data_IF_237128904444
#
_entry.id   IF_237128904444
#
_cell.length_a   1.000
_cell.length_b   1.000
_cell.length_c   1.000
_cell.angle_alpha   90.00
_cell.angle_beta   90.00
_cell.angle_gamma   90.00
#
_symmetry.space_group_name_H-M   'P 1'
#
loop_
_entity.id
_entity.type
_entity.pdbx_description
1 polymer ?
#
# COMPACT_ATOMS: atom_id res chain seq x y z
N UNK A 1 -27.75 -35.13 17.12
CA UNK A 1 -27.54 -33.53 17.96
C UNK A 1 -28.62 -33.28 18.78
N UNK A 2 -28.64 -32.35 19.85
CA UNK A 2 -29.54 -32.05 20.97
C UNK A 2 -29.81 -30.78 20.11
N UNK A 3 -31.74 -30.91 19.91
CA UNK A 3 -32.31 -29.48 19.52
C UNK A 3 -32.00 -28.17 20.37
N UNK A 4 -30.98 -28.25 21.20
CA UNK A 4 -31.04 -26.76 22.20
C UNK A 4 -29.40 -26.04 21.73
N UNK A 5 -29.69 -24.35 21.21
CA UNK A 5 -28.70 -24.50 20.99
C UNK A 5 -27.70 -24.07 22.05
N UNK A 6 -28.04 -23.90 23.21
CA UNK A 6 -27.30 -23.63 24.85
C UNK A 6 -26.93 -25.36 25.03
N UNK A 7 -27.21 -26.32 24.67
CA UNK A 7 -26.37 -27.66 24.94
C UNK A 7 -25.61 -27.85 23.88
N UNK A 8 -26.08 -27.22 22.34
CA UNK A 8 -24.65 -27.77 21.20
C UNK A 8 -23.49 -26.57 21.62
N UNK A 9 -24.09 -25.37 21.82
CA UNK A 9 -22.63 -24.18 22.49
C UNK A 9 -22.09 -24.80 23.69
N UNK A 10 -22.39 -25.56 24.90
CA UNK A 10 -21.92 -26.11 25.82
C UNK A 10 -20.89 -27.47 25.04
N UNK A 11 -21.16 -28.35 24.36
CA UNK A 11 -21.04 -29.22 23.67
C UNK A 11 -19.71 -28.95 22.83
N UNK A 12 -19.80 -28.04 22.14
CA UNK A 12 -18.59 -27.32 21.41
C UNK A 12 -17.59 -26.51 22.12
N UNK A 13 -17.75 -26.48 23.28
CA UNK A 13 -16.40 -25.61 24.28
C UNK A 13 -15.70 -26.83 25.12
N UNK A 14 -16.83 -27.66 25.14
CA UNK A 14 -16.42 -29.37 25.99
C UNK A 14 -15.76 -29.87 25.10
N UNK A 15 -15.88 -30.18 23.92
CA UNK A 15 -14.71 -30.40 22.56
C UNK A 15 -13.74 -29.71 22.40
N UNK A 16 -13.90 -28.51 22.23
CA UNK A 16 -12.59 -27.67 22.75
C UNK A 16 -11.49 -27.41 23.41
N UNK A 17 -12.16 -27.69 24.53
CA UNK A 17 -11.58 -27.62 25.80
C UNK A 17 -10.67 -28.87 26.21
N UNK A 18 -10.94 -30.56 25.76
CA UNK A 18 -10.78 -31.36 25.55
C UNK A 18 -9.34 -31.78 24.44
N UNK A 19 -9.85 -31.11 22.92
CA UNK A 19 -8.68 -31.34 22.19
C UNK A 19 -7.89 -30.13 22.01
N UNK A 20 -7.79 -29.08 22.74
CA UNK A 20 -7.38 -27.91 22.78
C UNK A 20 -5.35 -27.91 22.41
N UNK A 21 -5.13 -28.59 23.35
CA UNK A 21 -3.68 -28.77 23.04
C UNK A 21 -3.43 -30.39 22.17
N UNK A 22 -4.25 -30.92 21.61
CA UNK A 22 -3.92 -31.90 20.87
C UNK A 22 -3.93 -31.40 19.50
N UNK A 23 -3.10 -31.64 18.74
CA UNK A 23 -2.95 -31.78 17.36
C UNK A 23 -3.84 -32.61 16.50
N UNK A 24 -4.76 -33.64 17.14
CA UNK A 24 -5.52 -34.51 16.55
C UNK A 24 -6.08 -34.17 15.09
N UNK A 25 -5.97 -34.40 14.09
CA UNK A 25 -6.27 -34.27 13.04
C UNK A 25 -8.06 -34.91 12.42
N UNK A 26 -8.16 -35.81 13.41
CA UNK A 26 -9.15 -36.83 12.86
C UNK A 26 -10.34 -36.07 14.19
N UNK A 27 -10.04 -35.78 15.09
CA UNK A 27 -10.58 -34.61 16.35
C UNK A 27 -10.94 -33.35 15.21
N UNK A 28 -10.11 -32.97 14.57
CA UNK A 28 -10.42 -31.40 13.69
C UNK A 28 -11.62 -31.53 12.96
N UNK A 29 -11.21 -32.94 11.81
CA UNK A 29 -12.14 -33.35 11.11
C UNK A 29 -13.77 -33.66 11.52
N UNK A 30 -13.51 -34.51 12.37
CA UNK A 30 -14.95 -35.07 13.21
C UNK A 30 -15.94 -33.05 13.83
N UNK A 31 -14.74 -32.59 14.52
CA UNK A 31 -15.54 -31.34 15.02
C UNK A 31 -16.21 -30.37 13.79
N UNK A 32 -15.50 -30.65 12.56
CA UNK A 32 -15.91 -29.69 11.19
C UNK A 32 -17.38 -30.26 11.02
N UNK A 33 -17.03 -31.52 10.61
CA UNK A 33 -17.82 -32.44 9.41
C UNK A 33 -19.60 -32.86 10.06
N UNK A 34 -19.38 -32.71 12.07
CA UNK A 34 -20.40 -32.32 13.29
C UNK A 34 -20.64 -31.56 13.51
N UNK A 35 -19.87 -29.98 13.46
CA UNK A 35 -20.63 -28.75 13.96
C UNK A 35 -21.54 -28.59 13.73
N UNK A 36 -22.40 -28.02 14.74
CA UNK A 36 -23.99 -28.16 15.20
C UNK A 36 -24.95 -27.20 14.03
N UNK A 37 -25.84 -27.63 14.27
CA UNK A 37 -26.54 -27.01 12.77
C UNK A 37 -27.42 -25.71 13.92
N UNK A 38 -27.64 -26.03 14.86
CA UNK A 38 -28.06 -24.71 15.17
C UNK A 38 -27.24 -24.03 15.33
N UNK A 39 -26.19 -23.75 16.24
CA UNK A 39 -25.48 -23.08 16.12
C UNK A 39 -24.64 -22.18 14.52
N UNK A 40 -24.38 -23.17 13.91
CA UNK A 40 -24.32 -22.77 12.40
C UNK A 40 -25.26 -22.45 11.86
N UNK A 41 -26.02 -22.37 12.30
CA UNK A 41 -27.33 -20.98 11.79
C UNK A 41 -27.29 -20.10 12.73
N UNK A 42 -27.03 -19.50 13.36
CA UNK A 42 -27.16 -18.88 14.15
C UNK A 42 -25.85 -17.77 14.09
N UNK A 43 -24.55 -18.48 13.52
CA UNK A 43 -23.54 -17.59 13.23
C UNK A 43 -24.70 -16.79 11.85
N UNK A 44 -25.24 -17.49 10.55
CA UNK A 44 -25.47 -17.62 9.92
C UNK A 44 -26.73 -16.11 10.08
N UNK A 45 -27.41 -16.08 11.07
CA UNK A 45 -28.35 -15.54 11.44
C UNK A 45 -27.93 -14.01 11.56
N UNK A 46 -26.78 -14.21 12.79
CA UNK A 46 -25.82 -13.07 13.24
C UNK A 46 -25.18 -12.42 12.34
N UNK A 47 -24.71 -12.91 11.03
CA UNK A 47 -23.77 -12.38 10.17
C UNK A 47 -25.02 -11.82 8.94
N UNK A 48 -25.93 -11.88 8.80
CA UNK A 48 -27.46 -11.49 8.18
C UNK A 48 -28.09 -10.21 8.69
N UNK A 49 -27.12 -9.77 9.93
CA UNK A 49 -27.91 -8.76 10.76
C UNK A 49 -29.40 -8.86 11.54
N UNK A 50 -29.80 -10.14 11.47
CA UNK A 50 -30.94 -10.61 11.97
C UNK A 50 -31.17 -10.96 13.62
N UNK A 51 -30.55 -10.74 14.06
CA UNK A 51 -30.13 -10.93 15.50
C UNK A 51 -30.56 -9.97 16.70
N UNK A 52 -30.77 -10.09 17.57
CA UNK A 52 -31.70 -9.72 19.31
C UNK A 52 -30.40 -9.27 19.64
N UNK A 53 -30.11 -8.22 20.10
CA UNK A 53 -28.75 -7.76 20.66
C UNK A 53 -28.28 -8.09 21.70
N UNK A 54 -29.05 -8.53 22.79
CA UNK A 54 -28.76 -9.13 23.94
C UNK A 54 -27.56 -10.24 24.30
N UNK A 55 -27.68 -10.98 22.94
CA UNK A 55 -26.73 -12.07 22.91
C UNK A 55 -25.80 -12.21 21.78
N UNK A 56 -25.82 -11.51 20.85
CA UNK A 56 -24.58 -11.12 20.25
C UNK A 56 -23.23 -11.01 20.26
N UNK A 57 -22.81 -10.10 21.38
CA UNK A 57 -21.52 -10.62 21.94
C UNK A 57 -20.83 -11.98 22.09
N UNK A 58 -21.57 -12.09 22.99
CA UNK A 58 -21.18 -13.79 23.31
C UNK A 58 -20.67 -15.14 22.45
N UNK A 59 -21.89 -14.08 21.22
CA UNK A 59 -21.60 -15.58 20.33
C UNK A 59 -20.35 -15.44 19.22
N UNK A 60 -20.14 -13.83 19.23
CA UNK A 60 -18.95 -13.56 18.05
C UNK A 60 -17.82 -14.11 19.45
N UNK A 61 -17.72 -13.52 20.01
CA UNK A 61 -16.78 -14.62 21.75
C UNK A 61 -16.68 -15.87 20.89
N UNK A 62 -17.40 -16.45 20.88
CA UNK A 62 -17.35 -18.43 20.38
C UNK A 62 -17.00 -18.24 19.48
N UNK A 63 -17.32 -17.40 18.38
CA UNK A 63 -17.08 -17.89 16.90
C UNK A 63 -15.01 -17.49 17.05
N UNK A 64 -14.86 -16.50 17.59
CA UNK A 64 -13.08 -16.20 17.75
C UNK A 64 -12.83 -17.66 18.45
N UNK A 65 -13.35 -18.02 19.60
CA UNK A 65 -12.84 -18.94 20.22
C UNK A 65 -12.75 -20.33 18.79
N UNK A 66 -13.81 -20.47 18.33
CA UNK A 66 -13.96 -21.74 17.46
C UNK A 66 -13.00 -21.35 16.50
N UNK A 67 -13.09 -20.14 15.57
CA UNK A 67 -11.97 -19.92 14.70
C UNK A 67 -10.70 -20.02 15.26
N UNK A 68 -10.27 -19.82 16.25
CA UNK A 68 -8.82 -19.77 16.86
C UNK A 68 -8.67 -21.35 16.80
N UNK A 69 -9.48 -22.19 17.49
CA UNK A 69 -9.35 -23.49 17.53
C UNK A 69 -9.42 -24.27 16.65
N UNK A 70 -10.12 -24.22 15.34
CA UNK A 70 -10.40 -24.88 14.02
C UNK A 70 -8.64 -24.36 13.34
N UNK A 71 -8.01 -23.33 13.15
CA UNK A 71 -7.22 -23.15 12.63
C UNK A 71 -5.97 -23.00 13.15
N UNK A 72 -5.95 -23.93 14.21
CA UNK A 72 -4.86 -24.57 15.29
C UNK A 72 -3.71 -25.20 14.46
N UNK A 73 -4.25 -26.00 13.26
CA UNK A 73 -4.02 -26.60 12.63
C UNK A 73 -2.59 -26.54 11.51
N UNK A 74 -1.91 -26.87 11.35
CA UNK A 74 -1.24 -26.75 10.10
C UNK A 74 -1.57 -27.31 8.74
N UNK A 75 -2.38 -28.62 9.17
CA UNK A 75 -2.91 -29.45 7.40
C UNK A 75 -3.74 -28.85 7.24
N UNK A 76 -3.38 -28.36 5.96
CA UNK A 76 -3.93 -27.71 4.82
C UNK A 76 -5.32 -27.91 3.94
N UNK A 77 -5.09 -29.63 4.23
CA UNK A 77 -6.18 -30.20 3.39
C UNK A 77 -7.56 -30.37 4.10
N UNK A 78 -7.55 -29.99 5.44
CA UNK A 78 -8.37 -29.39 6.17
C UNK A 78 -9.17 -28.66 5.49
N UNK A 79 -8.41 -27.49 5.10
CA UNK A 79 -9.10 -26.31 4.24
C UNK A 79 -10.17 -26.47 3.08
N UNK A 80 -10.33 -27.68 2.84
CA UNK A 80 -10.72 -27.95 1.42
C UNK A 80 -12.48 -28.31 1.78
N UNK A 81 -12.36 -28.33 2.91
CA UNK A 81 -14.05 -28.97 3.45
C UNK A 81 -14.77 -27.20 3.37
N UNK A 82 -15.73 -27.22 2.70
CA UNK A 82 -16.40 -26.03 2.31
C UNK A 82 -17.02 -25.39 3.75
N UNK A 83 -17.57 -26.13 5.01
CA UNK A 83 -17.51 -25.74 6.22
C UNK A 83 -16.27 -25.04 7.07
N UNK A 84 -15.36 -25.24 6.46
CA UNK A 84 -14.36 -24.11 7.32
C UNK A 84 -14.37 -22.60 6.11
N UNK A 85 -14.67 -22.80 5.02
CA UNK A 85 -14.91 -21.14 4.43
C UNK A 85 -16.28 -20.63 5.01
N UNK A 86 -16.52 -21.39 5.34
CA UNK A 86 -17.97 -20.48 6.13
C UNK A 86 -17.85 -20.08 7.28
N UNK A 87 -16.73 -20.86 8.35
CA UNK A 87 -16.21 -19.96 9.55
C UNK A 87 -15.45 -19.05 9.32
N UNK A 88 -15.05 -18.88 8.10
CA UNK A 88 -13.90 -17.82 7.47
C UNK A 88 -15.14 -16.76 6.91
N UNK A 89 -15.57 -17.16 6.52
CA UNK A 89 -16.75 -15.97 5.75
C UNK A 89 -17.61 -15.34 7.32
N UNK A 90 -18.29 -16.04 8.67
CA UNK A 90 -18.62 -15.62 9.78
C UNK A 90 -17.70 -15.10 10.03
N UNK A 91 -15.95 -15.16 10.38
CA UNK A 91 -15.11 -14.25 10.73
C UNK A 91 -14.96 -12.88 10.57
N UNK A 92 -15.10 -13.11 9.09
CA UNK A 92 -14.51 -11.48 8.36
C UNK A 92 -15.80 -10.77 8.03
N UNK A 93 -17.36 -11.40 8.40
CA UNK A 93 -18.59 -10.41 8.66
C UNK A 93 -18.33 -9.94 10.06
N UNK A 94 -17.87 -10.60 11.31
CA UNK A 94 -17.96 -10.33 12.47
C UNK A 94 -17.36 -8.76 12.56
N UNK A 95 -15.68 -9.06 12.22
CA UNK A 95 -14.71 -8.26 12.60
C UNK A 95 -15.27 -6.63 11.20
N UNK A 96 -16.05 -6.74 10.75
CA UNK A 96 -16.22 -5.57 10.58
C UNK A 96 -18.02 -4.60 11.23
N UNK A 97 -18.22 -5.06 12.32
CA UNK A 97 -19.36 -4.56 13.07
C UNK A 97 -18.51 -4.14 13.66
N UNK A 98 -19.54 -3.02 14.25
CA UNK A 98 -18.85 -1.96 15.22
C UNK A 98 -18.27 -2.41 17.08
N UNK A 99 -19.57 -3.42 17.29
CA UNK A 99 -19.54 -3.45 18.63
C UNK A 99 -18.22 -4.55 19.00
N UNK A 100 -16.98 -3.58 19.32
CA UNK A 100 -15.96 -4.54 19.85
C UNK A 100 -16.02 -5.26 20.87
N UNK A 101 -15.40 -6.47 20.68
CA UNK A 101 -15.04 -7.37 22.00
C UNK A 101 -13.92 -7.89 22.55
N UNK A 102 -13.60 -7.50 23.72
CA UNK A 102 -12.21 -7.26 24.25
C UNK A 102 -11.73 -9.30 24.01
N UNK A 103 -11.15 -9.36 23.96
CA UNK A 103 -10.44 -10.61 23.19
C UNK A 103 -8.76 -10.81 24.39
N UNK A 104 -8.66 -12.13 25.11
CA UNK A 104 -7.65 -12.45 26.23
C UNK A 104 -6.87 -13.11 25.43
N UNK A 105 -7.19 -13.53 24.19
CA UNK A 105 -6.18 -14.62 23.30
C UNK A 105 -6.10 -14.12 21.85
N UNK A 106 -6.02 -12.76 21.79
CA UNK A 106 -5.71 -11.91 20.54
C UNK A 106 -3.99 -12.46 19.82
N UNK A 107 -3.21 -12.85 21.01
CA UNK A 107 -2.27 -13.25 19.99
C UNK A 107 -2.44 -15.01 19.42
N UNK A 108 -2.95 -15.85 20.17
CA UNK A 108 -3.23 -17.10 19.38
C UNK A 108 -4.30 -17.17 18.43
N UNK A 109 -5.16 -16.26 18.19
CA UNK A 109 -5.90 -15.22 17.22
C UNK A 109 -5.61 -15.15 15.77
N UNK A 110 -3.84 -14.14 15.93
CA UNK A 110 -3.21 -13.82 14.78
C UNK A 110 -2.59 -14.84 14.40
N UNK A 111 -1.82 -16.10 14.94
CA UNK A 111 -1.22 -16.96 14.76
C UNK A 111 -2.23 -18.24 13.78
N UNK A 112 -3.51 -18.29 14.72
CA UNK A 112 -4.28 -19.08 13.65
C UNK A 112 -5.12 -18.13 12.48
N UNK A 113 -5.22 -17.31 12.40
CA UNK A 113 -5.32 -15.94 10.82
C UNK A 113 -3.74 -16.74 9.93
N UNK A 114 -2.58 -16.51 10.58
CA UNK A 114 -1.62 -16.17 9.65
C UNK A 114 -1.62 -17.93 9.17
N UNK A 115 -2.30 -18.71 9.99
CA UNK A 115 -2.32 -20.56 9.57
C UNK A 115 -3.45 -20.52 8.40
N UNK A 116 -4.87 -20.03 8.72
CA UNK A 116 -5.19 -20.00 8.13
C UNK A 116 -5.40 -19.05 6.05
N UNK A 117 -4.95 -17.91 6.51
CA UNK A 117 -4.29 -16.86 5.01
C UNK A 117 -3.06 -17.85 4.64
N UNK A 118 -2.36 -18.98 5.04
CA UNK A 118 -1.36 -19.57 4.20
C UNK A 118 -2.41 -20.90 3.54
N UNK A 119 -3.67 -20.75 3.19
CA UNK A 119 -4.59 -21.05 2.56
C UNK A 119 -4.64 -20.61 1.20
N UNK A 120 -4.01 -20.15 -0.14
CA UNK A 120 -4.48 -19.26 -0.38
C UNK A 120 -6.06 -18.73 -1.23
N UNK A 121 -6.92 -19.49 -1.48
CA UNK A 121 -8.43 -19.36 -1.28
C UNK A 121 -8.87 -18.32 -0.18
N UNK A 122 -8.55 -18.55 0.77
CA UNK A 122 -9.00 -17.86 1.98
C UNK A 122 -7.79 -16.50 2.29
N UNK A 123 -6.75 -16.75 1.73
CA UNK A 123 -6.02 -15.43 2.07
C UNK A 123 -7.07 -14.12 0.98
N UNK A 124 -7.20 -14.85 -0.13
CA UNK A 124 -8.07 -13.80 -1.25
C UNK A 124 -9.27 -12.87 -0.34
N UNK A 125 -9.96 -14.18 0.29
CA UNK A 125 -10.99 -13.45 0.75
C UNK A 125 -10.81 -12.66 2.03
N UNK A 126 -9.96 -12.57 2.56
CA UNK A 126 -8.67 -11.65 3.61
C UNK A 126 -8.46 -10.50 2.96
N UNK A 127 -7.99 -10.58 1.47
CA UNK A 127 -7.85 -9.51 1.00
C UNK A 127 -8.86 -8.71 0.42
N UNK A 128 -9.82 -9.24 -0.20
CA UNK A 128 -10.86 -9.06 -0.92
C UNK A 128 -12.02 -8.22 0.51
N UNK A 129 -12.38 -8.43 1.44
CA UNK A 129 -12.93 -8.50 2.68
C UNK A 129 -12.24 -7.32 3.65
N UNK A 130 -11.13 -6.84 3.36
CA UNK A 130 -10.33 -5.85 3.98
C UNK A 130 -10.17 -6.06 5.16
N UNK A 131 -9.49 -7.77 5.49
CA UNK A 131 -9.83 -8.17 6.70
C UNK A 131 -8.79 -7.20 7.73
N UNK A 132 -7.68 -7.30 7.22
CA UNK A 132 -6.98 -6.54 8.23
C UNK A 132 -6.97 -5.26 8.75
N UNK A 133 -7.83 -4.20 7.97
CA UNK A 133 -8.07 -3.08 8.48
C UNK A 133 -9.50 -3.28 9.05
N UNK A 134 -10.28 -4.36 8.83
CA UNK A 134 -11.38 -4.23 10.00
C UNK A 134 -11.04 -4.89 11.28
N UNK A 135 -10.17 -5.47 11.21
CA UNK A 135 -9.34 -6.60 12.02
C UNK A 135 -8.79 -5.49 13.24
N UNK A 136 -8.02 -4.56 12.87
CA UNK A 136 -7.56 -3.25 13.15
C UNK A 136 -8.32 -2.31 13.92
N UNK A 137 -9.67 -2.04 13.50
CA UNK A 137 -10.75 -1.10 13.75
C UNK A 137 -11.21 -1.60 15.05
N UNK A 138 -11.26 -3.15 15.23
CA UNK A 138 -12.76 -3.77 15.92
C UNK A 138 -11.30 -4.15 16.94
N UNK A 139 -9.69 -4.61 17.20
CA UNK A 139 -9.51 -4.68 18.20
C UNK A 139 -8.61 -3.51 18.61
N UNK A 140 -8.35 -2.15 18.45
CA UNK A 140 -7.53 -1.36 18.30
C UNK A 140 -6.97 -1.27 19.64
N UNK A 141 -8.25 -1.36 20.53
CA UNK A 141 -7.67 -1.12 21.89
C UNK A 141 -6.63 -2.34 22.63
N UNK A 142 -6.99 -3.40 22.34
CA UNK A 142 -6.09 -5.03 22.58
C UNK A 142 -4.79 -4.74 21.83
N UNK A 143 -5.13 -4.24 20.42
CA UNK A 143 -3.68 -4.25 19.35
C UNK A 143 -1.91 -3.74 20.07
N UNK A 144 -2.53 -2.55 21.62
CA UNK A 144 -1.29 -1.82 21.75
C UNK A 144 -0.07 -3.02 22.35
N UNK A 145 -0.12 -4.17 22.84
CA UNK A 145 0.53 -5.46 23.26
C UNK A 145 1.20 -5.89 22.05
N UNK A 146 0.04 -6.54 20.86
CA UNK A 146 0.13 -7.57 19.90
C UNK A 146 0.42 -6.80 18.22
N UNK A 147 1.18 -5.44 18.78
CA UNK A 147 1.14 -4.68 17.14
C UNK A 147 2.24 -5.09 16.13
N UNK A 148 3.30 -5.54 16.72
CA UNK A 148 4.32 -5.81 15.58
C UNK A 148 3.82 -7.60 15.24
N UNK A 149 2.88 -8.59 16.19
CA UNK A 149 2.90 -9.61 15.61
C UNK A 149 1.68 -9.30 14.62
N UNK A 150 0.31 -8.27 15.19
CA UNK A 150 -0.35 -7.66 14.03
C UNK A 150 0.26 -7.20 12.42
N UNK A 151 1.51 -6.69 12.71
CA UNK A 151 2.23 -6.27 11.65
C UNK A 151 2.77 -7.41 10.89
N UNK A 152 3.22 -8.43 10.93
CA UNK A 152 3.66 -9.49 10.59
C UNK A 152 2.08 -10.36 9.84
N UNK A 153 1.52 -10.72 10.73
CA UNK A 153 0.23 -11.00 9.73
C UNK A 153 -0.39 -9.85 8.77
N UNK A 154 -0.60 -9.12 9.01
CA UNK A 154 -0.37 -8.05 7.74
C UNK A 154 0.13 -7.85 6.63
N UNK A 155 1.53 -8.36 6.97
CA UNK A 155 2.54 -8.87 6.00
C UNK A 155 2.15 -10.23 5.55
N UNK A 156 1.91 -11.22 5.98
CA UNK A 156 1.42 -12.13 5.28
C UNK A 156 0.51 -12.50 4.39
N UNK A 157 -0.43 -11.66 4.70
CA UNK A 157 -1.99 -11.59 3.81
C UNK A 157 -1.16 -10.79 3.01
N UNK A 158 -0.78 -10.05 2.75
CA UNK A 158 -0.11 -8.87 2.16
C UNK A 158 0.77 -8.90 0.68
N UNK A 159 1.82 -10.19 1.42
CA UNK A 159 3.18 -10.21 0.67
C UNK A 159 3.43 -11.72 0.00
N UNK A 160 1.77 -12.71 0.63
CA UNK A 160 2.38 -14.04 -0.20
C UNK A 160 2.28 -13.91 -1.62
N UNK A 161 2.96 -14.69 -2.01
CA UNK A 161 3.71 -15.19 -3.47
C UNK A 161 2.77 -15.22 -4.03
N UNK A 162 1.34 -14.64 -4.12
CA UNK A 162 0.54 -14.68 -5.30
C UNK A 162 0.80 -14.85 -6.61
N UNK A 163 1.81 -16.13 -6.93
CA UNK A 163 2.15 -16.34 -8.47
C UNK A 163 1.26 -16.65 -9.52
N UNK A 164 0.03 -17.07 -9.03
CA UNK A 164 -1.07 -17.42 -10.09
C UNK A 164 -2.23 -16.25 -9.97
N UNK A 165 -2.62 -15.90 -10.99
CA UNK A 165 -3.61 -14.60 -10.95
C UNK A 165 -5.10 -15.35 -10.61
N UNK A 166 -4.59 -15.43 -8.64
CA UNK A 166 -6.52 -15.62 -8.37
C UNK A 166 -7.41 -14.27 -9.32
N UNK A 167 -8.51 -14.75 -9.77
CA UNK A 167 -9.62 -13.93 -10.00
C UNK A 167 -9.73 -12.83 -8.91
N UNK A 168 -9.06 -11.99 -8.36
CA UNK A 168 -9.68 -10.55 -7.18
C UNK A 168 -11.39 -10.32 -7.89
N UNK A 169 -12.38 -9.77 -6.88
CA UNK A 169 -13.49 -9.10 -7.01
C UNK A 169 -12.96 -7.60 -6.86
N UNK A 170 -12.73 -7.14 -7.93
CA UNK A 170 -12.63 -5.78 -8.37
C UNK A 170 -13.42 -4.68 -7.84
N UNK A 171 -14.64 -5.36 -7.62
CA UNK A 171 -15.96 -4.20 -6.76
C UNK A 171 -15.61 -4.62 -5.41
N UNK A 172 -15.13 -5.59 -5.07
CA UNK A 172 -14.53 -5.58 -3.49
C UNK A 172 -13.74 -5.07 -3.26
N UNK A 173 -12.14 -4.95 -3.73
CA UNK A 173 -11.01 -4.29 -3.59
C UNK A 173 -11.66 -2.79 -4.07
N UNK A 174 -12.54 -2.08 -4.87
CA UNK A 174 -12.91 -0.79 -4.89
C UNK A 174 -13.48 0.10 -3.97
N UNK A 175 -14.69 -1.48 -3.12
CA UNK A 175 -15.22 -1.06 -1.83
C UNK A 175 -14.17 -0.82 -0.35
N UNK A 176 -13.45 -1.56 -0.62
CA UNK A 176 -12.41 -1.53 0.20
C UNK A 176 -11.28 -0.21 0.06
N UNK A 177 -10.80 0.00 -1.14
CA UNK A 177 -10.30 1.19 -1.29
C UNK A 177 -11.16 2.51 -0.61
N UNK A 178 -12.20 2.64 -1.22
CA UNK A 178 -13.08 3.42 -1.17
C UNK A 178 -13.11 3.71 0.76
N UNK A 179 -13.33 2.66 1.56
CA UNK A 179 -13.31 2.24 3.21
C UNK A 179 -12.12 3.07 3.63
N UNK A 180 -11.42 2.12 3.10
CA UNK A 180 -9.92 2.50 3.67
C UNK A 180 -9.41 4.29 4.05
N UNK A 181 -9.91 4.68 2.73
CA UNK A 181 -9.66 6.51 2.42
C UNK A 181 -10.46 7.41 3.16
N UNK A 182 -11.61 6.76 3.08
CA UNK A 182 -12.61 7.46 3.55
C UNK A 182 -11.95 7.94 4.93
N UNK A 183 -11.81 6.49 5.43
CA UNK A 183 -11.97 6.01 7.23
C UNK A 183 -10.34 7.40 7.60
N UNK A 184 -9.33 7.30 6.69
CA UNK A 184 -8.40 7.93 6.79
C UNK A 184 -8.39 9.62 6.68
N UNK A 185 -9.08 10.08 5.85
CA UNK A 185 -9.51 11.46 5.30
C UNK A 185 -10.30 11.81 6.93
N UNK A 186 -10.91 11.30 7.23
CA UNK A 186 -11.84 11.19 8.33
C UNK A 186 -10.91 11.30 10.10
N UNK A 187 -10.42 10.60 10.18
CA UNK A 187 -9.58 10.00 11.55
C UNK A 187 -7.98 10.75 11.34
N UNK A 188 -7.62 10.79 10.07
CA UNK A 188 -5.92 10.99 10.05
C UNK A 188 -4.90 9.71 10.95
N UNK A 189 -5.71 8.87 10.87
CA UNK A 189 -5.25 7.92 11.79
C UNK A 189 -3.82 6.89 11.25
N UNK A 190 -2.46 7.10 11.90
CA UNK A 190 -1.39 7.04 11.03
C UNK A 190 -1.11 5.09 11.00
N UNK A 191 -1.91 4.17 11.25
CA UNK A 191 -1.61 2.60 11.68
C UNK A 191 -2.58 2.22 10.44
N UNK A 192 -3.31 3.46 10.04
CA UNK A 192 -4.20 3.42 8.76
C UNK A 192 -3.89 3.12 7.77
N UNK A 193 -3.05 4.42 7.56
CA UNK A 193 -1.77 4.57 6.06
C UNK A 193 -1.00 3.41 5.91
N UNK A 194 -0.49 2.68 7.11
CA UNK A 194 0.28 1.93 6.94
C UNK A 194 -0.39 0.39 6.32
N UNK A 195 -1.74 -0.07 6.45
CA UNK A 195 -2.69 -0.97 5.96
C UNK A 195 -3.04 -0.13 4.82
N UNK A 196 -3.35 1.30 3.99
CA UNK A 196 -3.38 1.33 3.02
C UNK A 196 -2.15 1.23 2.10
N UNK A 197 -1.08 1.27 2.59
CA UNK A 197 0.03 1.31 1.31
C UNK A 197 -0.05 -0.44 1.17
N UNK A 198 0.05 -1.44 2.47
CA UNK A 198 0.08 -2.83 2.23
C UNK A 198 -1.02 -3.09 1.06
N UNK A 199 -2.29 -2.65 1.33
CA UNK A 199 -3.29 -2.73 0.26
C UNK A 199 -2.34 -2.23 -1.41
N UNK A 200 -2.25 -1.19 -0.96
CA UNK A 200 -2.23 -0.28 -2.32
C UNK A 200 -1.07 -1.15 -3.14
N UNK A 201 -0.11 -1.92 -2.37
CA UNK A 201 1.34 -2.60 -3.26
C UNK A 201 0.43 -3.80 -3.36
N UNK A 202 -0.28 -4.24 -3.34
CA UNK A 202 -0.96 -5.67 -3.72
C UNK A 202 -1.38 -5.38 -4.90
N UNK A 203 -2.66 -3.85 -4.90
CA UNK A 203 -2.83 -3.69 -6.15
C UNK A 203 -2.22 -3.29 -6.93
N UNK A 204 -1.08 -2.49 -7.07
CA UNK A 204 0.22 -2.67 -7.79
C UNK A 204 0.73 -4.03 -8.04
N UNK A 205 1.43 -4.31 -7.53
CA UNK A 205 1.84 -5.82 -7.30
C UNK A 205 0.87 -6.59 -8.77
N UNK A 206 -0.37 -6.94 -8.59
CA UNK A 206 -1.36 -7.78 -9.00
C UNK A 206 -2.13 -7.12 -10.34
N UNK A 207 -1.38 -5.44 -10.94
CA UNK A 207 -1.49 -4.39 -12.20
C UNK A 207 -3.08 -4.50 -11.70
N UNK A 208 -3.60 -4.18 -11.16
CA UNK A 208 -5.03 -3.97 -10.74
C UNK A 208 -5.34 -2.73 -10.48
N UNK A 209 -4.59 -1.32 -10.36
CA UNK A 209 -4.53 -0.36 -10.74
C UNK A 209 -5.70 0.37 -11.36
N UNK A 210 -5.46 -0.14 -13.08
CA UNK A 210 -6.68 0.36 -14.26
C UNK A 210 -8.49 -0.30 -13.38
N UNK A 211 -8.12 -1.56 -12.58
CA UNK A 211 -9.61 -2.05 -12.43
C UNK A 211 -10.19 -1.56 -10.67
N UNK A 212 -9.75 -0.98 -9.66
CA UNK A 212 -9.90 -0.72 -8.87
C UNK A 212 -10.19 0.69 -9.16
N UNK A 213 -11.49 0.98 -8.83
CA UNK A 213 -11.87 2.62 -8.79
C UNK A 213 -11.53 3.63 -7.61
N UNK A 214 -11.19 4.23 -7.14
CA UNK A 214 -10.37 5.11 -5.91
C UNK A 214 -10.59 6.99 -6.86
N UNK A 215 -11.23 7.30 -5.45
CA UNK A 215 -11.01 8.91 -5.54
C UNK A 215 -9.51 9.67 -6.11
N UNK A 216 -8.85 10.36 -6.80
CA UNK A 216 -7.44 10.43 -6.64
C UNK A 216 -6.99 11.83 -6.00
N UNK A 217 -8.18 12.74 -5.81
CA UNK A 217 -8.36 13.81 -4.92
C UNK A 217 -8.08 13.19 -3.02
N UNK A 218 -8.68 12.39 -3.22
CA UNK A 218 -8.62 11.39 -1.25
C UNK A 218 -6.95 11.37 -1.35
N UNK A 219 -6.58 10.29 -2.54
CA UNK A 219 -5.44 10.03 -2.59
C UNK A 219 -4.34 10.83 -2.57
N UNK A 220 -4.24 12.06 -3.41
CA UNK A 220 -3.46 13.30 -2.77
C UNK A 220 -3.63 13.65 -1.88
N UNK A 221 -4.79 14.05 -1.19
CA UNK A 221 -4.43 14.81 0.05
C UNK A 221 -4.02 13.37 1.59
N UNK A 222 -4.07 11.88 0.73
CA UNK A 222 -2.94 10.75 1.78
C UNK A 222 -1.62 11.58 1.54
N UNK A 223 -1.53 11.69 0.24
CA UNK A 223 0.08 11.72 0.36
C UNK A 223 0.69 12.71 0.75
N UNK A 224 -0.09 13.94 0.52
CA UNK A 224 0.01 15.59 1.39
C UNK A 224 0.38 15.16 2.21
N UNK A 225 -0.49 14.91 3.33
CA UNK A 225 -0.71 14.39 5.16
C UNK A 225 0.71 13.45 5.23
N UNK A 226 0.92 12.29 4.63
CA UNK A 226 2.51 11.83 4.61
C UNK A 226 3.92 12.38 5.14
N UNK A 227 3.50 13.03 3.56
CA UNK A 227 4.79 14.36 3.11
C UNK A 227 5.18 15.06 4.22
N UNK A 228 3.86 15.82 4.47
CA UNK A 228 3.88 16.80 5.23
C UNK A 228 4.30 16.48 7.16
N UNK A 229 4.13 15.06 7.44
CA UNK A 229 3.96 14.81 8.74
C UNK A 229 6.09 13.91 8.62
N UNK A 230 6.10 13.30 7.67
CA UNK A 230 7.49 12.33 7.34
C UNK A 230 8.41 13.24 7.34
N UNK A 231 8.67 14.60 6.33
CA UNK A 231 9.52 15.59 5.84
C UNK A 231 10.48 15.83 6.90
N UNK A 232 9.59 15.89 8.34
CA UNK A 232 10.55 16.86 9.46
C UNK A 232 11.62 15.03 9.63
N UNK A 233 11.39 13.91 9.77
CA UNK A 233 12.21 13.03 10.18
C UNK A 233 13.11 13.12 9.13
N UNK A 234 13.15 13.34 7.82
CA UNK A 234 14.19 12.61 7.15
C UNK A 234 14.39 11.28 7.03
N UNK A 235 13.21 10.98 7.07
CA UNK A 235 13.56 9.31 7.01
C UNK A 235 12.96 9.00 5.78
N UNK A 236 13.88 7.94 4.99
CA UNK A 236 13.57 7.28 3.71
C UNK A 236 12.82 6.45 3.45
N UNK A 237 11.58 6.23 4.35
CA UNK A 237 10.09 5.62 4.27
C UNK A 237 9.28 6.41 2.61
N UNK A 238 9.82 7.47 2.32
CA UNK A 238 8.53 7.67 1.33
C UNK A 238 9.20 6.96 0.03
N UNK A 239 8.05 5.69 0.17
CA UNK A 239 8.71 4.16 -0.66
C UNK A 239 8.21 4.72 -1.87
N UNK A 240 9.39 4.75 -3.04
CA UNK A 240 9.37 4.59 -3.95
C UNK A 240 7.96 4.65 -4.97
N UNK A 241 7.43 3.38 -4.10
CA UNK A 241 6.42 3.12 -4.99
C UNK A 241 5.26 3.60 -4.98
N UNK A 242 5.20 4.85 -4.17
CA UNK A 242 4.03 5.91 -4.06
C UNK A 242 4.01 7.11 -5.19
N UNK A 243 5.31 7.60 -5.47
CA UNK A 243 5.85 8.34 -6.83
C UNK A 243 5.39 7.15 -8.63
N UNK A 244 5.53 6.18 -8.15
CA UNK A 244 5.35 4.95 -9.47
C UNK A 244 3.60 5.27 -9.69
N UNK A 245 3.10 4.63 -8.48
CA UNK A 245 1.38 4.68 -8.37
C UNK A 245 0.95 6.07 -9.16
N UNK A 246 1.27 6.83 -8.43
CA UNK A 246 1.31 8.80 -8.74
C UNK A 246 1.56 8.57 -10.47
N UNK A 247 2.52 8.17 -11.02
CA UNK A 247 2.78 8.10 -12.25
C UNK A 247 1.67 7.39 -13.49
N UNK A 248 1.48 6.23 -12.63
CA UNK A 248 0.49 5.05 -13.45
C UNK A 248 -1.25 6.76 -13.30
N UNK A 249 -1.39 6.64 -12.13
CA UNK A 249 -2.62 7.49 -12.07
C UNK A 249 -2.82 8.70 -12.72
N UNK A 250 -1.09 9.49 -13.33
CA UNK A 250 -1.20 10.79 -13.90
C UNK A 250 -1.37 10.92 -15.43
N UNK A 251 -0.81 9.15 -15.78
CA UNK A 251 -1.11 8.65 -17.26
C UNK A 251 -2.42 8.08 -18.22
N UNK A 252 -3.06 7.55 -17.04
CA UNK A 252 -4.62 7.39 -17.10
C UNK A 252 -5.47 8.43 -17.80
N UNK A 253 -5.92 7.92 -19.06
CA UNK A 253 -6.84 8.96 -20.09
C UNK A 253 -8.00 9.13 -19.13
N UNK A 254 -8.43 8.11 -18.46
CA UNK A 254 -9.91 8.44 -17.43
C UNK A 254 -9.49 9.37 -16.28
N UNK A 255 -8.45 9.56 -16.12
CA UNK A 255 -8.61 9.69 -14.36
C UNK A 255 -8.34 11.53 -14.69
N UNK A 256 -9.04 12.07 -13.37
CA UNK A 256 -9.80 13.79 -13.49
C UNK A 256 -8.84 14.49 -12.72
N UNK A 257 -8.15 13.88 -12.21
CA UNK A 257 -6.77 14.27 -11.29
C UNK A 257 -5.88 15.45 -12.10
N UNK A 258 -5.66 16.74 -11.27
CA UNK A 258 -4.89 17.29 -12.63
C UNK A 258 -3.73 17.95 -11.77
N UNK A 259 -2.72 18.64 -11.87
CA UNK A 259 -1.70 19.25 -11.03
C UNK A 259 -2.04 20.70 -11.38
N UNK A 260 -3.38 21.60 -11.64
CA UNK A 260 -3.65 22.75 -11.50
C UNK A 260 -3.45 23.95 -10.36
N UNK A 261 -3.05 23.39 -9.33
CA UNK A 261 -2.70 24.10 -8.03
C UNK A 261 -1.15 24.00 -7.60
N UNK A 262 -0.27 24.96 -7.37
CA UNK A 262 1.16 25.66 -6.95
C UNK A 262 1.31 24.38 -5.66
N UNK A 263 0.11 24.05 -4.91
CA UNK A 263 0.48 22.88 -3.95
C UNK A 263 0.47 21.69 -4.51
N UNK A 264 -0.67 21.65 -5.04
CA UNK A 264 -0.30 20.13 -6.33
C UNK A 264 1.24 19.99 -6.66
N UNK A 265 1.71 20.46 -7.20
CA UNK A 265 2.88 21.08 -8.00
C UNK A 265 4.14 20.43 -6.96
N UNK A 266 3.78 21.39 -6.06
CA UNK A 266 4.79 21.39 -4.89
C UNK A 266 5.39 19.74 -4.55
N UNK A 267 3.95 19.09 -3.82
CA UNK A 267 3.75 18.06 -3.50
C UNK A 267 4.20 16.72 -4.59
N UNK A 268 4.06 16.77 -5.72
CA UNK A 268 4.29 16.17 -7.00
C UNK A 268 6.02 16.30 -7.06
N UNK A 269 6.08 17.24 -7.19
CA UNK A 269 7.78 17.94 -7.31
C UNK A 269 8.47 16.72 -6.64
N UNK A 270 8.15 16.97 -5.17
CA UNK A 270 9.07 16.43 -3.87
C UNK A 270 9.09 14.98 -3.69
N UNK A 271 7.73 13.70 -4.15
CA UNK A 271 7.53 12.83 -4.64
C UNK A 271 8.43 12.29 -5.96
N UNK A 272 8.78 13.70 -6.70
CA UNK A 272 9.18 13.25 -7.89
C UNK A 272 10.40 13.12 -8.23
N UNK A 273 10.98 14.47 -6.80
CA UNK A 273 12.39 14.18 -6.65
C UNK A 273 13.13 13.17 -5.81
N UNK A 274 12.62 12.42 -5.05
CA UNK A 274 12.96 11.44 -3.93
C UNK A 274 13.00 10.63 -5.09
N UNK A 275 11.92 9.82 -5.92
CA UNK A 275 11.95 9.13 -6.83
C UNK A 275 13.04 9.05 -7.79
N UNK A 276 13.32 10.10 -8.64
CA UNK A 276 14.40 10.38 -9.31
C UNK A 276 15.98 10.34 -9.00
N UNK A 277 16.04 10.76 -7.40
CA UNK A 277 17.44 10.93 -6.80
C UNK A 277 17.65 9.25 -6.70
N UNK A 278 16.86 8.48 -6.21
CA UNK A 278 16.67 6.86 -5.73
C UNK A 278 16.99 6.32 -6.98
N UNK A 279 16.67 6.68 -8.06
CA UNK A 279 16.65 5.98 -9.27
C UNK A 279 17.90 6.37 -9.97
N UNK A 280 18.63 7.62 -9.92
CA UNK A 280 20.05 8.20 -10.05
C UNK A 280 21.21 7.26 -9.38
N UNK A 281 20.82 6.98 -8.26
CA UNK A 281 21.77 7.00 -7.11
C UNK A 281 22.24 5.00 -7.34
N UNK A 282 20.91 4.46 -7.97
CA UNK A 282 20.85 2.98 -8.45
C UNK A 282 21.85 2.87 -9.81
N UNK A 283 21.58 3.94 -10.40
CA UNK A 283 22.20 3.77 -11.97
C UNK A 283 23.56 3.96 -11.55
N UNK A 284 24.21 5.00 -10.63
CA UNK A 284 25.80 5.27 -10.63
C UNK A 284 26.22 4.20 -9.79
N UNK A 285 25.72 3.81 -8.74
CA UNK A 285 25.94 2.38 -8.42
C UNK A 285 26.41 1.46 -8.93
N UNK A 286 25.95 1.19 -9.77
CA UNK A 286 25.63 -0.11 -10.96
C UNK A 286 26.29 0.19 -11.98
N UNK A 287 26.43 0.97 -12.23
CA UNK A 287 26.92 2.06 -13.77
C UNK A 287 26.37 1.39 -15.25
N UNK A 288 24.79 2.15 -14.99
CA UNK A 288 24.15 1.39 -15.80
C UNK A 288 23.75 3.29 -16.06
N UNK A 289 23.93 3.51 -17.17
CA UNK A 289 23.11 4.69 -18.46
C UNK A 289 21.95 4.49 -18.30
N UNK A 290 21.46 5.98 -17.97
CA UNK A 290 19.91 6.63 -17.83
C UNK A 290 19.50 6.72 -18.98
N UNK A 291 18.12 5.96 -19.10
CA UNK A 291 17.08 5.74 -20.15
C UNK A 291 15.98 5.82 -20.14
N UNK A 292 15.64 7.36 -20.78
CA UNK A 292 14.34 8.15 -20.44
C UNK A 292 13.39 7.67 -21.21
N UNK A 293 12.19 7.01 -20.40
CA UNK A 293 10.70 6.87 -20.95
C UNK A 293 9.98 8.08 -21.24
N UNK A 294 8.50 8.36 -21.35
CA UNK A 294 7.63 8.70 -21.44
C UNK A 294 7.38 9.16 -19.74
N UNK A 295 7.07 8.00 -18.92
CA UNK A 295 6.91 8.30 -17.41
C UNK A 295 8.29 9.52 -17.19
N UNK A 296 9.31 9.23 -17.11
CA UNK A 296 10.42 9.82 -16.10
C UNK A 296 10.76 11.42 -16.85
N UNK A 297 10.25 11.36 -18.54
CA UNK A 297 10.08 12.45 -18.94
C UNK A 297 9.00 13.07 -18.23
N UNK A 298 7.90 12.58 -17.83
CA UNK A 298 6.50 13.82 -16.99
C UNK A 298 7.26 13.81 -15.45
N UNK A 299 7.75 13.34 -15.20
CA UNK A 299 8.25 13.70 -13.21
C UNK A 299 9.28 15.04 -13.92
N UNK A 300 9.84 14.27 -14.85
CA UNK A 300 11.01 15.88 -15.01
C UNK A 300 10.57 17.04 -15.26
N UNK A 301 9.64 17.23 -16.15
CA UNK A 301 8.78 18.21 -16.10
C UNK A 301 7.83 19.04 -15.06
N UNK A 302 7.62 18.36 -14.34
CA UNK A 302 6.61 18.30 -13.02
C UNK A 302 7.76 19.21 -12.28
N UNK A 303 8.96 18.67 -12.38
CA UNK A 303 9.99 19.05 -11.48
C UNK A 303 10.74 20.49 -12.33
N UNK A 304 10.67 20.12 -13.33
CA UNK A 304 11.29 21.71 -13.96
C UNK A 304 10.21 22.63 -14.04
N UNK A 305 8.64 22.50 -14.19
CA UNK A 305 7.28 23.43 -14.05
C UNK A 305 7.71 23.95 -12.32
N UNK A 306 7.73 23.14 -11.35
CA UNK A 306 8.11 23.98 -10.16
C UNK A 306 9.53 24.88 -10.28
N UNK A 307 10.51 24.62 -10.75
CA UNK A 307 11.22 25.26 -10.72
C UNK A 307 10.81 26.71 -11.91
N UNK A 308 10.03 26.57 -12.68
CA UNK A 308 9.50 27.94 -13.44
C UNK A 308 8.77 29.11 -12.69
N UNK A 309 7.51 28.13 -11.83
CA UNK A 309 6.98 28.42 -11.14
C UNK A 309 7.98 29.03 -9.25
N UNK A 310 8.73 28.80 -9.15
CA UNK A 310 9.75 28.64 -7.64
C UNK A 310 9.79 30.20 -7.06
N UNK A 311 9.49 30.94 -8.30
CA UNK A 311 9.79 32.48 -7.81
C UNK A 311 8.35 32.56 -7.00
N UNK A 312 7.79 32.23 -7.32
CA UNK A 312 5.74 32.47 -6.51
C UNK A 312 5.70 31.74 -5.49
N UNK A 313 6.45 31.10 -5.31
CA UNK A 313 6.10 29.86 -4.38
C UNK A 313 6.51 30.53 -2.78
N UNK A 314 5.88 30.21 -1.99
CA UNK A 314 6.21 31.02 -0.51
C UNK A 314 7.47 30.04 0.19
N UNK A 315 8.03 30.28 -0.06
CA UNK A 315 9.58 29.68 0.41
C UNK A 315 9.89 29.55 1.61
N UNK A 316 9.36 30.97 2.89
CA UNK A 316 9.75 30.45 4.63
C UNK A 316 8.50 29.42 4.61
N UNK A 317 7.28 29.08 4.32
CA UNK A 317 6.54 28.35 4.70
C UNK A 317 6.94 26.62 3.86
N UNK A 318 7.94 26.59 3.09
CA UNK A 318 8.27 25.58 2.44
C UNK A 318 9.86 25.63 2.40
N UNK A 319 10.30 25.35 3.17
CA UNK A 319 12.04 25.65 3.15
C UNK A 319 12.83 24.46 3.14
N UNK A 320 12.18 23.16 3.11
CA UNK A 320 12.42 21.84 2.58
C UNK A 320 12.66 21.82 0.85
N UNK A 321 11.76 22.30 0.24
CA UNK A 321 11.62 22.66 -1.56
C UNK A 321 13.08 22.52 -1.89
N UNK A 322 13.67 23.65 -1.66
CA UNK A 322 14.59 24.07 -2.47
C UNK A 322 15.93 23.33 -1.72
N UNK A 323 15.95 22.86 -0.92
CA UNK A 323 17.19 22.16 0.21
C UNK A 323 16.94 20.67 -1.08
N UNK A 324 15.71 19.71 -1.39
CA UNK A 324 15.83 19.08 -1.81
C UNK A 324 15.40 19.08 -3.04
N UNK A 325 15.16 20.04 -4.19
CA UNK A 325 15.82 20.44 -5.60
C UNK A 325 17.49 20.20 -5.64
N UNK A 326 18.09 21.03 -4.37
CA UNK A 326 19.48 21.22 -4.41
C UNK A 326 20.04 19.68 -4.80
N UNK A 327 19.50 19.29 -3.56
CA UNK A 327 19.96 17.42 -3.39
C UNK A 327 19.82 16.57 -5.08
N UNK A 328 18.18 16.83 -5.66
CA UNK A 328 18.71 16.02 -6.50
C UNK A 328 19.65 16.82 -8.26
N UNK A 329 19.38 17.87 -8.01
CA UNK A 329 20.49 19.20 -8.72
C UNK A 329 21.64 18.15 -9.30
N UNK A 330 22.52 18.69 -7.59
CA UNK A 330 23.86 17.10 -7.01
C UNK A 330 23.83 15.79 -7.79
N UNK A 331 22.95 15.31 -7.22
CA UNK A 331 22.47 13.96 -8.03
C UNK A 331 22.90 13.78 -9.41
N UNK A 332 22.22 14.83 -9.91
CA UNK A 332 22.35 14.52 -11.70
C UNK A 332 24.14 15.12 -12.35
N UNK A 333 24.92 16.50 -10.85
CA UNK A 333 26.01 16.67 -11.63
C UNK A 333 26.93 15.25 -11.22
N UNK A 334 26.45 14.31 -10.27
CA UNK A 334 27.42 13.27 -9.67
C UNK A 334 27.31 12.41 -10.86
N UNK A 335 25.99 12.28 -11.51
CA UNK A 335 25.69 11.12 -12.92
C UNK A 335 26.46 11.45 -14.14
N UNK A 336 26.65 12.93 -14.29
CA UNK A 336 27.95 13.39 -15.42
C UNK A 336 28.58 13.55 -15.05
N UNK A 337 29.10 13.42 -14.27
CA UNK A 337 30.89 13.25 -13.79
C UNK A 337 31.40 11.69 -14.49
N UNK A 338 30.50 10.42 -13.90
CA UNK A 338 30.43 8.90 -14.02
C UNK A 338 30.16 8.79 -15.21
N UNK A 339 29.73 9.51 -16.04
CA UNK A 339 28.71 8.94 -17.41
C UNK A 339 29.00 10.46 -18.11
N UNK A 340 29.38 9.75 -19.60
CA UNK A 340 29.11 10.54 -20.93
C UNK A 340 27.98 10.84 -21.57
N UNK A 341 27.43 12.18 -21.21
CA UNK A 341 26.22 12.77 -21.41
C UNK A 341 25.77 12.51 -23.17
N UNK A 342 27.01 11.98 -23.49
CA UNK A 342 26.68 11.68 -25.17
C UNK A 342 25.93 9.92 -25.32
N UNK A 343 26.34 9.26 -24.77
CA UNK A 343 25.46 8.02 -24.63
C UNK A 343 24.01 8.12 -24.37
N UNK A 344 23.73 9.34 -24.30
CA UNK A 344 22.27 9.66 -24.20
C UNK A 344 21.57 10.48 -25.41
N UNK A 345 20.11 9.58 -25.58
CA UNK A 345 19.79 9.81 -27.13
C UNK A 345 19.70 11.68 -27.31
N UNK A 346 19.55 12.18 -28.13
CA UNK A 346 19.51 13.62 -28.10
C UNK A 346 18.31 14.28 -27.75
N UNK A 347 17.03 13.88 -27.95
CA UNK A 347 16.17 14.04 -27.36
C UNK A 347 15.84 14.22 -25.89
N UNK A 348 16.48 12.53 -24.94
CA UNK A 348 16.31 12.44 -23.84
C UNK A 348 17.29 13.53 -23.18
N UNK A 349 18.63 13.92 -23.49
CA UNK A 349 19.48 14.76 -23.25
C UNK A 349 18.59 16.07 -23.16
N UNK A 350 18.51 16.49 -24.25
CA UNK A 350 17.96 18.10 -24.16
C UNK A 350 16.89 18.19 -22.46
N UNK A 351 15.77 17.25 -22.55
CA UNK A 351 14.96 17.49 -21.53
C UNK A 351 15.78 17.39 -19.98
N UNK A 352 16.58 16.38 -20.25
CA UNK A 352 18.00 16.89 -18.86
C UNK A 352 18.54 17.74 -18.02
N UNK A 353 18.91 18.20 -19.76
CA UNK A 353 20.06 19.34 -19.38
C UNK A 353 19.25 20.48 -19.44
N UNK A 354 17.94 20.80 -20.27
CA UNK A 354 16.91 21.70 -19.83
C UNK A 354 16.09 21.94 -18.29
N UNK A 355 16.39 20.62 -17.61
CA UNK A 355 16.35 20.31 -16.06
C UNK A 355 17.26 21.15 -15.34
N UNK A 356 18.35 20.76 -15.87
CA UNK A 356 19.42 20.60 -15.00
C UNK A 356 20.04 22.10 -15.11
N UNK A 357 19.60 22.99 -16.29
CA UNK A 357 20.29 24.35 -16.44
C UNK A 357 19.31 25.50 -15.45
N UNK A 358 17.85 25.08 -15.73
CA UNK A 358 16.56 25.52 -14.80
C UNK A 358 16.61 25.40 -13.11
N UNK A 359 17.67 24.75 -13.09
CA UNK A 359 17.47 24.42 -11.60
C UNK A 359 19.33 25.21 -10.72
N UNK A 360 20.35 25.09 -11.52
CA UNK A 360 21.50 25.88 -11.83
C UNK A 360 20.80 27.32 -11.36
N UNK A 361 20.40 28.39 -12.26
CA UNK A 361 19.70 29.24 -12.19
C UNK A 361 18.93 29.71 -10.81
N UNK A 362 17.73 28.94 -10.95
CA UNK A 362 16.36 29.06 -9.88
C UNK A 362 17.05 28.88 -8.20
N UNK A 363 17.95 27.93 -8.51
CA UNK A 363 18.11 27.43 -6.78
C UNK A 363 19.64 28.41 -6.44
N UNK A 364 20.09 29.22 -7.08
CA UNK A 364 21.38 30.32 -6.97
C UNK A 364 22.28 29.04 -6.60
N UNK A 365 22.89 27.95 -7.51
CA UNK A 365 23.92 27.10 -7.38
C UNK A 365 24.72 27.91 -8.41
N UNK A 366 26.25 27.56 -7.67
CA UNK A 366 27.06 28.29 -8.71
C UNK A 366 27.59 27.45 -9.61
N UNK A 367 28.03 27.93 -11.02
CA UNK A 367 28.54 27.27 -12.13
C UNK A 367 29.90 26.65 -11.69
N UNK A 368 29.83 25.16 -11.44
CA UNK A 368 31.48 24.50 -11.90
C UNK A 368 32.06 24.51 -13.33
N UNK A 369 33.20 24.04 -13.30
CA UNK A 369 34.08 23.51 -14.34
C UNK A 369 32.72 22.56 -15.01
N UNK A 370 32.77 21.46 -14.22
CA UNK A 370 31.51 20.12 -14.68
C UNK A 370 30.32 21.30 -15.70
N UNK A 371 29.87 21.83 -15.16
CA UNK A 371 28.47 22.09 -15.57
C UNK A 371 28.98 23.03 -17.22
N UNK A 372 30.34 23.75 -17.10
CA UNK A 372 30.73 24.80 -17.94
C UNK A 372 30.83 23.51 -19.44
N UNK A 373 31.96 22.64 -18.73
CA UNK A 373 31.79 20.87 -19.68
C UNK A 373 30.82 20.41 -20.36
N UNK A 374 29.52 20.32 -19.98
CA UNK A 374 28.31 20.07 -20.09
C UNK A 374 27.99 20.98 -20.54
N UNK A 375 27.65 22.19 -20.65
CA UNK A 375 27.14 22.85 -21.53
C UNK A 375 27.91 23.18 -22.89
N UNK A 376 29.22 23.37 -23.25
CA UNK A 376 30.05 23.22 -24.34
C UNK A 376 29.73 21.96 -25.07
N UNK A 377 30.03 20.98 -23.96
CA UNK A 377 29.96 19.62 -25.02
C UNK A 377 28.17 19.74 -25.92
N UNK A 378 27.30 20.10 -24.73
CA UNK A 378 25.80 20.06 -25.66
C UNK A 378 25.81 21.30 -26.76
N UNK A 379 26.04 22.30 -26.36
CA UNK A 379 26.30 23.20 -27.78
C UNK A 379 26.74 23.19 -28.96
N UNK A 380 28.15 22.53 -28.99
CA UNK A 380 29.35 22.11 -30.22
C UNK A 380 28.49 20.72 -30.76
N UNK A 381 27.91 19.69 -29.75
CA UNK A 381 26.83 19.03 -30.87
C UNK A 381 25.27 19.52 -31.14
N UNK A 382 24.88 20.41 -30.60
CA UNK A 382 24.01 21.41 -31.53
C UNK A 382 24.12 22.11 -32.31
N UNK A 383 25.45 22.45 -32.86
CA UNK A 383 26.08 23.32 -33.82
C UNK A 383 26.04 22.31 -35.12
N UNK A 384 26.41 21.09 -34.81
CA UNK A 384 26.93 20.12 -35.84
C UNK A 384 25.41 19.69 -36.15
N UNK A 385 24.37 20.22 -35.66
CA UNK A 385 23.12 19.46 -36.44
C UNK A 385 22.51 19.84 -37.56
N UNK A 386 22.56 19.68 -38.52
CA UNK A 386 22.02 20.83 -39.36
C UNK A 386 20.54 21.54 -39.44
N UNK A 387 19.73 20.70 -38.98
CA UNK A 387 18.58 21.98 -38.76
C UNK A 387 18.73 23.10 -37.83
N UNK A 388 20.14 22.72 -37.05
CA UNK A 388 20.07 24.25 -36.13
C UNK A 388 21.08 25.49 -36.50
N UNK A 389 21.76 24.71 -37.97
CA UNK A 389 23.28 25.37 -38.28
C UNK A 389 22.77 26.77 -38.60
N UNK A 390 21.73 26.93 -38.81
CA UNK A 390 20.84 27.94 -39.86
C UNK A 390 20.72 29.18 -39.00
N UNK A 391 20.89 29.28 -37.46
CA UNK A 391 21.06 30.07 -36.57
C UNK A 391 22.31 30.93 -36.10
N UNK A 392 23.48 30.51 -36.78
CA UNK A 392 23.83 31.64 -36.44
C UNK A 392 24.24 32.77 -37.51
#
# INVERSE_FOLDING_TARGET
MSDNLTTQTIGVKYMMFEFWHQRNLKADLVFIQHFPKLLYEEFNRISKGQADVENCQSKKHLLFEIFTFVFRNKHMELFKNPKFKSLVVFFLIFIKTHDRVSIIFLETLIDSINRCVSYEPYNVMFIEENAMFNFYYYFSLDLRKTYDPFLDMCRKVYNDDLREITKFNDVKLTTSMKIIMSKFVETRDTECITLFFMFLKIINRLKLLCKVEFNACHLFEITKFIFLRDYHQMNYMFRPNLSILWIHILNEPENTFRIDAIENLIIFTALFSIHLHDNLKYLITNRINIIFNKNKKQILYVVYFTLVAFPIIDHPAKPWLRKMLKRLHFKFGEYFEKFSVKIISMDNRFHILQYYFKSLATLNIDISCLDEKVFEDFLNELADIPSFSTFN
#
